data_IF_510913345519
#
_entry.id   IF_510913345519
#
_cell.length_a   1.000
_cell.length_b   1.000
_cell.length_c   1.000
_cell.angle_alpha   90.00
_cell.angle_beta   90.00
_cell.angle_gamma   90.00
#
_symmetry.space_group_name_H-M   'P 1'
#
loop_
_entity.id
_entity.type
_entity.pdbx_description
1 polymer ?
#
# COMPACT_ATOMS: atom_id res chain seq x y z
N UNK A 1 58.95 -11.53 -40.02
CA UNK A 1 58.27 -10.48 -39.02
C UNK A 1 56.61 -11.13 -39.02
N UNK A 2 56.88 -11.11 -37.48
CA UNK A 2 56.19 -11.85 -36.72
C UNK A 2 54.75 -11.28 -35.90
N UNK A 3 53.68 -11.99 -36.40
CA UNK A 3 52.51 -11.73 -35.36
C UNK A 3 53.00 -12.11 -34.28
N UNK A 4 52.60 -11.29 -33.24
CA UNK A 4 52.12 -11.17 -32.03
C UNK A 4 50.43 -11.95 -31.78
N UNK A 5 50.34 -13.03 -31.14
CA UNK A 5 48.85 -13.31 -31.03
C UNK A 5 48.67 -12.88 -29.46
N UNK A 6 47.46 -12.28 -29.30
CA UNK A 6 47.09 -11.67 -27.87
C UNK A 6 46.01 -12.85 -27.32
N UNK A 7 46.40 -13.42 -26.35
CA UNK A 7 45.71 -14.33 -25.07
C UNK A 7 44.27 -13.79 -25.12
N UNK A 8 43.80 -14.85 -25.18
CA UNK A 8 41.98 -14.45 -24.96
C UNK A 8 42.13 -14.09 -23.39
N UNK A 9 41.40 -13.45 -22.59
CA UNK A 9 40.93 -13.76 -21.30
C UNK A 9 40.43 -14.69 -20.79
N UNK A 10 40.16 -15.90 -20.48
CA UNK A 10 38.96 -16.36 -19.63
C UNK A 10 38.23 -15.88 -18.97
N UNK A 11 37.07 -15.77 -19.57
CA UNK A 11 35.79 -15.16 -18.68
C UNK A 11 35.41 -16.75 -17.43
N UNK A 12 36.33 -15.60 -16.33
CA UNK A 12 35.62 -16.09 -14.58
C UNK A 12 34.17 -16.19 -14.68
N UNK A 13 33.65 -17.65 -14.57
CA UNK A 13 32.36 -17.82 -14.03
C UNK A 13 31.67 -17.51 -12.66
N UNK A 14 31.42 -16.47 -12.63
CA UNK A 14 31.09 -16.19 -11.06
C UNK A 14 29.98 -17.14 -10.60
N UNK A 15 30.73 -18.28 -9.99
CA UNK A 15 29.30 -18.88 -9.53
C UNK A 15 28.63 -18.04 -7.99
N UNK A 16 28.09 -17.98 -8.67
CA UNK A 16 27.14 -17.26 -6.74
C UNK A 16 27.04 -18.38 -5.86
N UNK A 17 27.60 -18.57 -4.93
CA UNK A 17 27.60 -19.22 -3.73
C UNK A 17 26.25 -19.37 -3.05
N UNK A 18 25.76 -20.26 -3.31
CA UNK A 18 24.37 -20.51 -2.42
C UNK A 18 24.31 -20.33 -1.30
N UNK A 19 23.65 -19.07 -1.13
CA UNK A 19 23.52 -18.59 0.33
C UNK A 19 22.69 -19.66 1.29
N UNK A 20 22.99 -20.26 2.20
CA UNK A 20 22.57 -20.91 3.44
C UNK A 20 21.15 -20.30 3.41
N UNK A 21 20.41 -21.44 3.56
CA UNK A 21 18.60 -21.16 3.97
C UNK A 21 18.79 -19.81 5.74
N UNK A 22 18.20 -19.35 5.28
CA UNK A 22 18.22 -18.38 6.60
C UNK A 22 16.88 -19.16 7.39
N UNK A 23 17.27 -19.28 8.63
CA UNK A 23 16.91 -20.22 9.51
C UNK A 23 15.38 -18.73 9.81
N UNK A 24 14.01 -19.51 9.26
CA UNK A 24 12.63 -18.62 9.93
C UNK A 24 12.69 -18.90 11.25
N UNK A 25 12.74 -17.91 12.15
CA UNK A 25 12.04 -17.61 12.93
C UNK A 25 10.91 -17.95 12.93
N UNK A 26 9.98 -18.57 13.81
CA UNK A 26 8.75 -19.13 13.77
C UNK A 26 8.15 -17.36 14.27
N UNK A 27 7.23 -16.95 13.48
CA UNK A 27 6.57 -15.87 14.42
C UNK A 27 5.88 -16.22 15.48
N UNK A 28 6.33 -15.62 16.62
CA UNK A 28 5.71 -15.81 17.73
C UNK A 28 4.19 -15.37 17.49
N UNK A 29 3.09 -16.10 17.24
CA UNK A 29 1.69 -16.00 17.66
C UNK A 29 1.59 -15.55 18.90
N UNK A 30 1.26 -14.81 19.36
CA UNK A 30 0.34 -14.01 20.43
C UNK A 30 -0.81 -14.93 20.46
N UNK A 31 -0.79 -16.09 21.32
CA UNK A 31 -1.88 -17.14 21.62
C UNK A 31 -2.96 -16.16 21.69
N UNK A 32 -4.21 -15.82 20.89
CA UNK A 32 -5.54 -15.32 21.23
C UNK A 32 -5.94 -16.22 22.18
N UNK A 33 -6.58 -16.02 23.77
CA UNK A 33 -7.31 -16.42 24.31
C UNK A 33 -8.63 -16.85 23.44
N UNK A 34 -8.37 -18.72 23.59
CA UNK A 34 -9.45 -18.58 22.67
C UNK A 34 -10.94 -18.51 23.17
N UNK A 35 -11.76 -17.95 23.12
CA UNK A 35 -13.11 -18.37 23.04
C UNK A 35 -13.49 -19.48 22.22
N UNK A 36 -14.10 -20.51 22.88
CA UNK A 36 -14.33 -21.62 22.74
C UNK A 36 -15.50 -21.38 21.28
N UNK A 37 -15.60 -21.89 19.83
CA UNK A 37 -16.03 -21.71 19.02
C UNK A 37 -16.55 -23.31 19.00
N UNK A 38 -17.85 -23.64 19.32
CA UNK A 38 -18.42 -24.88 18.86
C UNK A 38 -18.21 -24.40 17.34
N UNK A 39 -17.83 -25.65 16.69
CA UNK A 39 -17.82 -25.23 15.12
C UNK A 39 -19.03 -25.29 14.41
N UNK A 40 -19.65 -24.56 13.83
CA UNK A 40 -20.58 -23.89 13.14
C UNK A 40 -19.50 -23.67 11.63
N UNK A 41 -19.71 -24.95 11.28
CA UNK A 41 -19.28 -24.44 9.76
C UNK A 41 -19.81 -22.78 9.10
N UNK A 42 -18.52 -22.30 8.51
CA UNK A 42 -18.68 -20.89 8.10
C UNK A 42 -19.17 -20.90 6.94
N UNK A 43 -20.39 -20.80 7.41
CA UNK A 43 -21.62 -20.27 6.47
C UNK A 43 -21.23 -18.97 5.47
N UNK A 44 -20.38 -19.54 4.04
CA UNK A 44 -20.22 -18.67 3.08
C UNK A 44 -21.71 -17.27 2.82
N UNK A 45 -21.35 -16.58 3.11
CA UNK A 45 -22.30 -14.73 2.48
C UNK A 45 -22.52 -14.53 1.03
N UNK A 46 -23.29 -14.50 0.72
CA UNK A 46 -23.48 -13.91 -1.07
C UNK A 46 -23.99 -12.57 -0.11
N UNK A 47 -23.16 -11.54 -0.98
CA UNK A 47 -23.13 -10.49 -0.59
C UNK A 47 -23.65 -10.18 -2.60
N UNK A 48 -24.93 -8.85 -2.61
CA UNK A 48 -25.30 -8.43 -3.89
C UNK A 48 -24.49 -6.69 -3.81
N UNK A 49 -23.86 -6.54 -4.41
CA UNK A 49 -23.10 -5.28 -4.96
C UNK A 49 -23.94 -4.40 -5.56
N UNK A 50 -24.04 -3.33 -5.17
CA UNK A 50 -24.69 -2.28 -6.23
C UNK A 50 -24.43 -2.47 -7.62
N UNK A 51 -25.44 -2.17 -8.56
CA UNK A 51 -25.29 -2.16 -10.07
C UNK A 51 -23.91 -1.45 -10.64
N UNK A 52 -24.28 0.32 -9.49
CA UNK A 52 -22.64 1.23 -9.78
C UNK A 52 -21.65 0.71 -9.14
N UNK A 53 -21.44 -0.35 -8.61
CA UNK A 53 -19.84 -0.88 -7.95
C UNK A 53 -19.16 -0.77 -9.01
N UNK A 54 -19.44 -1.20 -10.06
CA UNK A 54 -18.02 -1.23 -11.52
C UNK A 54 -18.72 -0.39 -12.72
N UNK A 55 -18.10 0.23 -13.14
CA UNK A 55 -18.26 0.60 -14.44
C UNK A 55 -16.97 -0.11 -15.20
N UNK A 56 -16.96 -0.89 -16.59
CA UNK A 56 -15.82 -1.22 -17.22
C UNK A 56 -15.41 -0.48 -18.77
N UNK A 57 -14.23 -0.67 -18.96
CA UNK A 57 -13.53 -0.33 -20.25
C UNK A 57 -13.03 -1.52 -21.09
N UNK A 58 -13.26 -1.59 -22.49
CA UNK A 58 -12.98 -2.79 -22.93
C UNK A 58 -12.64 -4.10 -21.89
N UNK A 59 -13.31 -4.37 -21.20
CA UNK A 59 -13.18 -6.18 -21.07
C UNK A 59 -14.66 -6.19 -19.96
N UNK A 60 -15.36 -7.06 -19.68
CA UNK A 60 -16.28 -7.39 -18.84
C UNK A 60 -16.28 -7.36 -17.43
N UNK A 61 -17.12 -6.88 -16.83
CA UNK A 61 -16.98 -6.12 -15.62
C UNK A 61 -16.96 -7.60 -14.18
N UNK A 62 -16.23 -7.45 -13.50
CA UNK A 62 -16.71 -8.81 -12.16
C UNK A 62 -17.87 -8.95 -12.00
N UNK A 63 -18.04 -9.89 -10.94
CA UNK A 63 -19.75 -10.31 -10.16
C UNK A 63 -20.10 -9.22 -9.40
N UNK A 64 -20.85 -9.13 -9.18
CA UNK A 64 -21.77 -7.97 -8.58
C UNK A 64 -22.25 -9.17 -7.14
N UNK A 65 -22.22 -10.73 -7.41
CA UNK A 65 -22.49 -11.68 -6.11
C UNK A 65 -21.41 -12.14 -5.97
N UNK A 66 -20.81 -12.11 -4.54
CA UNK A 66 -19.52 -11.59 -3.82
C UNK A 66 -19.82 -12.65 -2.22
N UNK A 67 -19.09 -13.99 -3.09
CA UNK A 67 -18.97 -14.65 -1.61
C UNK A 67 -17.88 -14.71 -0.25
N UNK A 68 -18.08 -14.25 0.30
CA UNK A 68 -16.99 -13.96 1.44
C UNK A 68 -17.99 -14.74 3.08
N UNK A 69 -17.10 -15.07 4.09
CA UNK A 69 -17.18 -15.37 5.32
C UNK A 69 -17.66 -14.43 6.25
N UNK A 70 -18.51 -14.91 6.87
CA UNK A 70 -18.17 -13.98 8.51
C UNK A 70 -16.98 -13.55 8.63
N UNK A 71 -16.18 -14.43 9.15
CA UNK A 71 -14.86 -14.06 9.41
C UNK A 71 -14.32 -13.31 8.88
N UNK A 72 -14.17 -13.54 7.50
CA UNK A 72 -13.26 -12.51 6.36
C UNK A 72 -14.09 -10.74 6.87
N UNK A 73 -15.61 -10.80 6.70
CA UNK A 73 -15.50 -9.40 6.92
C UNK A 73 -15.94 -9.00 7.93
N UNK A 74 -15.89 -9.52 9.34
CA UNK A 74 -15.46 -9.15 10.94
C UNK A 74 -13.55 -8.83 10.23
N UNK A 75 -13.16 -9.74 10.12
CA UNK A 75 -11.53 -8.87 9.69
C UNK A 75 -11.51 -7.95 8.99
N UNK A 76 -12.12 -7.74 7.86
CA UNK A 76 -11.94 -6.40 7.06
C UNK A 76 -12.31 -4.92 8.33
N UNK A 77 -13.54 -5.17 8.76
CA UNK A 77 -14.15 -4.34 9.75
C UNK A 77 -12.91 -3.57 10.74
N UNK A 78 -12.11 -5.03 11.28
CA UNK A 78 -11.18 -4.68 12.50
C UNK A 78 -10.09 -3.73 11.90
N UNK A 79 -9.24 -4.52 10.74
CA UNK A 79 -8.63 -3.69 9.78
C UNK A 79 -8.91 -2.02 9.81
N UNK A 80 -10.22 -2.22 9.10
CA UNK A 80 -10.59 -0.29 8.56
C UNK A 80 -10.40 0.10 9.86
N UNK A 81 -11.10 -0.29 11.20
CA UNK A 81 -11.38 0.49 12.38
C UNK A 81 -9.52 0.77 12.92
N UNK A 82 -8.37 0.04 12.89
CA UNK A 82 -7.26 -0.45 13.27
C UNK A 82 -6.82 0.98 12.40
N UNK A 83 -6.46 0.89 10.95
CA UNK A 83 -6.07 1.86 10.23
C UNK A 83 -6.43 3.40 10.16
N UNK A 84 -8.00 3.52 10.55
CA UNK A 84 -8.57 4.79 10.88
C UNK A 84 -8.12 5.34 12.59
N UNK A 85 -7.62 4.39 13.51
CA UNK A 85 -7.11 4.42 14.60
C UNK A 85 -5.31 5.13 14.91
N UNK A 86 -5.41 4.13 14.26
CA UNK A 86 -3.61 4.85 13.99
C UNK A 86 -3.83 6.20 12.99
N UNK A 87 -4.08 6.56 12.00
CA UNK A 87 -3.89 7.70 11.21
C UNK A 87 -4.47 8.86 12.08
N UNK A 88 -5.56 8.82 13.01
CA UNK A 88 -6.12 9.99 14.18
C UNK A 88 -5.39 9.99 15.10
N UNK A 89 -4.61 8.72 15.66
CA UNK A 89 -3.09 9.03 16.48
C UNK A 89 -1.84 9.75 15.73
N UNK A 90 -1.72 9.34 14.71
CA UNK A 90 -0.19 10.66 13.99
C UNK A 90 -1.03 11.93 13.72
N UNK A 91 -2.03 12.05 13.53
CA UNK A 91 -2.34 13.57 13.35
C UNK A 91 -1.90 14.18 14.78
N UNK A 92 -2.86 13.72 15.74
CA UNK A 92 -2.68 13.98 17.22
C UNK A 92 -1.07 14.40 17.48
N UNK A 93 -0.29 13.10 17.61
CA UNK A 93 1.27 13.10 17.39
C UNK A 93 1.72 13.55 16.89
N UNK A 94 1.32 14.26 15.35
CA UNK A 94 1.96 15.33 14.79
C UNK A 94 1.94 17.43 14.98
N UNK A 95 0.47 16.74 15.83
CA UNK A 95 -0.19 18.16 16.13
C UNK A 95 0.55 18.33 17.51
N UNK A 96 0.94 17.30 18.31
CA UNK A 96 2.19 17.46 19.34
C UNK A 96 3.38 17.99 19.48
N UNK A 97 4.11 18.33 18.21
CA UNK A 97 4.89 18.23 17.58
C UNK A 97 5.95 16.94 17.46
N UNK A 98 5.64 16.10 17.82
CA UNK A 98 6.44 14.45 17.96
C UNK A 98 6.46 14.23 16.68
N UNK A 99 5.80 14.18 15.59
CA UNK A 99 6.08 13.64 14.34
C UNK A 99 6.03 14.95 13.47
N UNK A 100 6.87 15.09 13.20
CA UNK A 100 7.72 16.06 11.96
C UNK A 100 7.91 15.89 10.32
N UNK A 101 7.79 16.96 9.32
CA UNK A 101 8.39 16.80 8.48
C UNK A 101 6.90 16.43 7.60
N UNK A 102 6.81 15.57 6.52
CA UNK A 102 5.65 14.89 6.03
C UNK A 102 5.01 13.92 6.65
N UNK A 103 3.41 13.92 7.24
CA UNK A 103 2.50 13.08 6.75
C UNK A 103 0.93 13.13 6.63
N UNK A 104 1.19 12.36 5.33
CA UNK A 104 -0.38 11.88 4.87
C UNK A 104 -0.79 10.93 5.06
N UNK A 105 -2.34 11.25 5.41
CA UNK A 105 -3.44 10.45 6.37
C UNK A 105 -3.68 9.76 5.35
N UNK A 106 -4.20 8.25 5.50
CA UNK A 106 -5.49 8.04 4.38
C UNK A 106 -6.94 7.84 4.90
N UNK A 107 -7.67 8.26 5.65
CA UNK A 107 -8.47 8.68 6.42
C UNK A 107 -9.61 8.74 5.66
N UNK A 108 -10.73 7.71 5.50
CA UNK A 108 -11.50 7.53 4.34
C UNK A 108 -11.57 6.68 3.25
N UNK A 109 -10.43 6.48 3.07
CA UNK A 109 -9.56 5.35 2.06
C UNK A 109 -9.56 4.05 2.40
N UNK A 110 -9.95 3.85 3.83
CA UNK A 110 -9.35 2.14 4.64
C UNK A 110 -9.80 1.30 3.35
N UNK A 111 -10.89 1.47 2.92
CA UNK A 111 -11.48 0.20 1.95
C UNK A 111 -10.70 -0.07 1.05
N UNK A 112 -9.92 0.86 0.10
CA UNK A 112 -9.23 0.54 -0.79
C UNK A 112 -7.73 -0.77 -0.23
N UNK A 113 -6.92 -0.41 1.12
CA UNK A 113 -6.23 -1.03 1.24
C UNK A 113 -6.28 -2.53 2.00
N UNK A 114 -7.45 -2.44 2.55
CA UNK A 114 -7.90 -3.48 3.27
C UNK A 114 -8.67 -4.47 1.78
N UNK A 115 -9.56 -3.78 1.36
CA UNK A 115 -10.42 -4.47 0.07
C UNK A 115 -9.26 -5.30 -0.51
N UNK A 116 -8.17 -4.54 -0.92
CA UNK A 116 -6.63 -5.39 -2.08
C UNK A 116 -6.43 -6.23 -0.78
N UNK A 117 -5.76 -5.83 -0.32
CA UNK A 117 -4.83 -7.26 0.62
C UNK A 117 -5.86 -8.13 0.96
N UNK A 118 -6.97 -8.25 1.41
CA UNK A 118 -8.22 -9.40 1.65
C UNK A 118 -8.52 -10.10 0.10
N UNK A 119 -8.36 -9.87 -0.89
CA UNK A 119 -8.07 -10.70 -1.94
C UNK A 119 -6.68 -10.40 -2.95
N UNK A 120 -5.28 -10.40 -1.72
CA UNK A 120 -3.85 -11.14 -2.42
C UNK A 120 -3.38 -11.85 -1.99
N UNK A 121 -2.18 -12.50 -2.36
CA UNK A 121 -1.27 -13.39 -1.58
C UNK A 121 0.12 -12.60 -1.14
N UNK A 122 0.49 -13.34 -0.38
CA UNK A 122 1.99 -12.77 0.04
C UNK A 122 2.94 -12.75 -0.91
N UNK A 123 2.22 -13.41 -2.68
CA UNK A 123 3.74 -13.69 -3.64
C UNK A 123 3.21 -12.74 -4.38
N UNK A 124 1.84 -11.75 -4.23
CA UNK A 124 1.77 -10.59 -4.95
C UNK A 124 2.60 -9.46 -4.71
N UNK A 125 3.04 -8.55 -5.46
CA UNK A 125 3.70 -7.26 -4.52
C UNK A 125 2.79 -6.08 -4.85
N UNK A 126 3.26 -5.10 -3.92
CA UNK A 126 2.55 -3.68 -4.11
C UNK A 126 3.70 -2.60 -3.70
N UNK A 127 3.27 -2.29 -4.70
CA UNK A 127 4.35 -0.47 -4.41
C UNK A 127 2.98 0.57 -4.86
N UNK A 128 2.90 1.80 -3.73
CA UNK A 128 2.27 2.91 -4.14
C UNK A 128 3.16 4.14 -3.63
N UNK A 129 2.67 5.61 -3.48
CA UNK A 129 3.22 6.80 -3.13
C UNK A 129 3.24 7.16 -1.72
N UNK A 130 3.46 8.04 -0.90
CA UNK A 130 3.60 8.52 0.22
C UNK A 130 2.83 8.56 0.85
N UNK A 131 1.50 8.01 0.70
CA UNK A 131 0.26 7.96 1.46
C UNK A 131 -0.21 6.35 2.12
N UNK A 132 0.58 5.95 2.65
CA UNK A 132 1.13 4.49 2.55
C UNK A 132 1.24 3.46 4.00
N UNK A 133 0.76 4.63 5.13
CA UNK A 133 0.91 3.99 6.56
C UNK A 133 -0.63 2.16 6.38
N UNK A 134 -1.88 3.27 5.91
CA UNK A 134 -2.78 1.56 5.77
C UNK A 134 -1.96 0.70 4.93
N UNK A 135 -1.39 0.81 3.75
CA UNK A 135 -0.84 -0.19 2.92
C UNK A 135 0.47 -1.16 3.71
N UNK A 136 1.27 -0.11 4.37
CA UNK A 136 2.33 -0.65 5.36
C UNK A 136 1.92 -1.58 6.74
N UNK A 137 0.76 -1.57 7.19
CA UNK A 137 0.04 -1.85 7.54
C UNK A 137 -0.82 -3.21 7.16
N UNK A 138 -1.13 -3.57 6.70
CA UNK A 138 -1.44 -4.64 5.70
C UNK A 138 -0.86 -5.41 5.13
N UNK A 139 0.52 -4.70 4.78
CA UNK A 139 1.75 -5.63 4.20
C UNK A 139 2.24 -5.94 4.69
N UNK A 140 2.41 -6.19 6.18
CA UNK A 140 3.27 -7.14 7.40
C UNK A 140 3.65 -6.17 8.24
N UNK A 141 3.81 -4.45 7.98
CA UNK A 141 4.33 -3.44 9.04
C UNK A 141 3.42 -3.62 10.41
N UNK A 142 3.99 -3.53 11.70
CA UNK A 142 3.55 -3.76 12.62
C UNK A 142 2.89 -2.09 13.04
N UNK A 143 1.74 -1.61 13.76
CA UNK A 143 1.08 -0.51 14.42
C UNK A 143 2.61 0.09 15.13
N UNK A 144 3.03 -0.41 15.66
CA UNK A 144 4.68 -0.47 16.77
C UNK A 144 5.87 -0.06 15.81
N UNK A 145 6.14 -0.68 14.73
CA UNK A 145 6.97 -0.11 13.81
C UNK A 145 6.45 0.77 12.38
N UNK A 146 5.46 1.02 12.34
CA UNK A 146 4.85 2.44 11.97
C UNK A 146 4.89 3.57 12.54
N UNK A 147 4.37 3.26 14.00
CA UNK A 147 4.16 4.69 14.47
C UNK A 147 5.57 4.95 15.08
N UNK A 148 6.38 4.35 15.50
CA UNK A 148 8.21 4.36 15.73
C UNK A 148 9.15 4.81 14.53
N UNK A 149 8.32 4.90 13.14
CA UNK A 149 9.15 5.37 12.42
C UNK A 149 8.92 6.49 11.93
N UNK A 150 7.17 7.16 12.10
CA UNK A 150 6.75 8.71 11.99
C UNK A 150 7.05 9.46 13.08
N UNK A 151 7.35 8.66 14.63
CA UNK A 151 8.28 9.68 15.60
C UNK A 151 10.08 9.50 15.87
N UNK A 152 9.98 8.61 13.84
CA UNK A 152 11.87 8.93 14.05
C UNK A 152 12.69 7.91 15.00
N UNK A 153 12.33 6.99 15.42
CA UNK A 153 12.92 6.23 16.44
C UNK A 153 13.92 4.65 15.83
N UNK A 154 14.27 4.80 16.38
CA UNK A 154 15.47 3.61 15.89
C UNK A 154 14.76 2.17 15.68
N UNK A 155 13.27 2.24 16.57
CA UNK A 155 12.82 0.62 16.12
C UNK A 155 11.47 1.20 15.16
N UNK A 156 11.38 1.63 14.31
CA UNK A 156 10.79 2.65 13.55
C UNK A 156 11.00 1.29 12.14
N UNK A 157 10.46 1.32 11.04
CA UNK A 157 10.41 0.15 10.13
C UNK A 157 11.49 0.07 9.60
N UNK A 158 12.12 1.40 9.39
CA UNK A 158 13.28 2.15 8.57
C UNK A 158 14.27 2.60 8.97
N UNK A 159 14.17 2.27 10.57
CA UNK A 159 14.63 2.64 11.48
C UNK A 159 14.94 4.10 12.08
N UNK A 160 13.95 4.66 11.69
CA UNK A 160 13.84 6.36 11.56
C UNK A 160 14.49 7.04 10.51
N UNK A 161 14.88 6.36 9.53
CA UNK A 161 15.28 7.24 8.75
C UNK A 161 14.53 7.69 7.82
N UNK A 162 13.21 6.99 7.50
CA UNK A 162 12.46 7.25 6.07
C UNK A 162 11.33 8.19 6.28
N UNK A 163 10.81 8.00 7.30
CA UNK A 163 9.73 9.14 8.36
C UNK A 163 8.32 8.45 7.23
N UNK A 164 7.47 9.12 7.25
CA UNK A 164 6.19 9.06 6.99
C UNK A 164 5.93 8.25 5.42
N UNK A 165 7.08 8.77 4.26
CA UNK A 165 7.04 8.88 3.01
C UNK A 165 7.56 7.82 3.10
N UNK A 166 8.15 7.12 3.30
CA UNK A 166 9.52 5.45 3.02
C UNK A 166 9.66 4.42 4.65
N UNK A 167 8.32 3.46 4.08
CA UNK A 167 8.07 2.44 4.50
C UNK A 167 7.89 1.25 3.55
N UNK A 168 8.72 0.12 4.18
CA UNK A 168 9.15 -1.43 3.21
C UNK A 168 8.92 -2.34 4.13
N UNK A 169 8.37 -3.18 3.24
CA UNK A 169 8.21 -4.58 3.95
C UNK A 169 8.69 -5.59 2.84
N UNK A 170 9.23 -7.16 2.87
CA UNK A 170 9.66 -7.88 1.94
C UNK A 170 8.35 -8.13 0.35
N UNK A 171 7.28 -7.52 0.72
CA UNK A 171 6.31 -8.02 -0.79
C UNK A 171 5.50 -6.30 -0.33
N UNK A 172 6.23 -5.08 -0.30
CA UNK A 172 5.59 -4.09 -0.29
C UNK A 172 6.93 -3.03 -0.50
N UNK A 173 6.52 -2.29 -1.82
CA UNK A 173 7.92 -1.69 -2.25
C UNK A 173 8.09 -0.08 -1.76
N UNK A 174 7.17 -0.06 -0.86
CA UNK A 174 7.19 1.18 0.07
C UNK A 174 6.01 2.33 -0.26
N UNK A 175 6.27 3.11 0.26
CA UNK A 175 5.81 4.32 0.08
C UNK A 175 6.90 5.41 -0.75
N UNK A 176 6.41 6.20 -1.83
CA UNK A 176 7.45 6.61 -2.68
C UNK A 176 6.95 8.12 -3.02
N UNK A 177 8.16 9.13 -2.40
CA UNK A 177 7.85 10.33 -2.66
C UNK A 177 8.01 11.32 -3.41
N UNK A 178 8.63 10.63 -5.08
CA UNK A 178 8.17 11.48 -6.27
C UNK A 178 7.00 10.94 -6.96
N UNK A 179 6.01 11.83 -7.23
CA UNK A 179 4.85 11.87 -8.02
C UNK A 179 4.88 11.21 -9.30
N UNK A 180 4.53 10.00 -9.30
CA UNK A 180 4.39 8.86 -10.48
C UNK A 180 5.61 8.33 -10.86
N UNK A 181 6.87 8.30 -9.70
CA UNK A 181 7.99 7.50 -10.05
C UNK A 181 7.94 5.86 -9.68
N UNK A 182 7.20 5.73 -8.87
CA UNK A 182 6.18 4.24 -8.72
C UNK A 182 5.85 3.77 -9.41
N UNK A 183 5.62 3.82 -11.12
CA UNK A 183 4.49 3.82 -11.73
C UNK A 183 5.61 2.71 -12.49
N UNK A 184 6.77 3.29 -13.07
CA UNK A 184 7.47 2.54 -13.89
C UNK A 184 8.09 1.91 -12.90
N UNK A 185 8.09 2.03 -11.62
CA UNK A 185 8.93 0.95 -10.57
C UNK A 185 8.40 -0.71 -10.74
N UNK A 186 6.61 -0.20 -10.14
CA UNK A 186 5.66 -1.46 -10.64
C UNK A 186 5.44 -2.31 -11.51
N UNK A 187 6.17 -1.68 -12.69
CA UNK A 187 6.29 -2.10 -13.92
C UNK A 187 6.90 -3.20 -13.79
N UNK A 188 8.42 -2.21 -13.99
CA UNK A 188 9.54 -3.39 -13.77
C UNK A 188 9.67 -4.62 -12.36
N UNK A 189 8.58 -4.51 -11.42
CA UNK A 189 8.60 -5.38 -10.34
C UNK A 189 8.01 -6.26 -11.15
N UNK A 190 6.74 -6.00 -11.46
CA UNK A 190 5.79 -7.33 -12.94
C UNK A 190 6.81 -7.67 -13.91
N UNK A 191 7.22 -7.28 -14.37
CA UNK A 191 8.50 -7.99 -15.12
C UNK A 191 9.15 -8.93 -14.38
N UNK A 192 9.97 -8.64 -13.31
CA UNK A 192 10.58 -9.27 -12.53
C UNK A 192 9.87 -10.98 -12.09
N UNK A 193 8.49 -10.31 -11.83
CA UNK A 193 7.60 -11.80 -11.24
C UNK A 193 7.30 -12.17 -12.66
N UNK A 194 7.05 -11.76 -14.09
CA UNK A 194 6.99 -12.29 -14.74
C UNK A 194 8.22 -13.43 -14.92
N UNK A 195 9.38 -13.38 -15.00
CA UNK A 195 10.30 -13.83 -15.35
C UNK A 195 10.70 -14.72 -14.26
N UNK A 196 10.53 -14.69 -13.19
CA UNK A 196 11.36 -15.47 -11.82
C UNK A 196 9.99 -16.25 -11.31
N UNK A 197 8.46 -15.51 -11.14
CA UNK A 197 7.74 -15.96 -10.46
C UNK A 197 5.99 -15.58 -10.98
N UNK A 198 6.07 -16.79 -12.24
CA UNK A 198 4.86 -16.75 -13.44
C UNK A 198 3.20 -16.34 -12.74
N UNK A 199 3.09 -16.63 -11.21
CA UNK A 199 1.81 -17.08 -10.69
C UNK A 199 1.22 -15.72 -9.97
N UNK A 200 2.01 -14.72 -9.56
CA UNK A 200 1.97 -14.01 -8.87
C UNK A 200 1.56 -12.40 -9.48
N UNK A 201 1.20 -11.22 -9.25
CA UNK A 201 0.51 -10.09 -10.03
C UNK A 201 1.47 -8.42 -9.10
N UNK A 202 1.28 -7.78 -9.53
CA UNK A 202 2.12 -6.71 -8.96
C UNK A 202 1.07 -5.55 -9.29
N UNK A 203 0.39 -4.76 -7.93
CA UNK A 203 -0.07 -3.84 -7.98
C UNK A 203 0.68 -2.63 -7.84
N UNK A 204 0.11 -2.21 -8.35
CA UNK A 204 0.44 -0.31 -8.92
C UNK A 204 0.19 0.72 -8.59
N UNK A 205 0.15 1.15 -7.15
CA UNK A 205 -0.45 2.72 -6.83
C UNK A 205 -0.10 4.01 -7.30
N UNK A 206 -1.22 4.53 -8.19
CA UNK A 206 -0.55 6.13 -7.95
C UNK A 206 -2.12 6.75 -7.89
N UNK A 207 -2.08 8.30 -7.82
CA UNK A 207 -3.15 9.16 -7.10
C UNK A 207 -3.88 9.82 -8.57
N UNK A 208 -4.92 10.84 -8.47
CA UNK A 208 -5.38 10.76 -9.56
C UNK A 208 -4.99 12.17 -10.41
N UNK A 209 -4.00 13.19 -9.35
CA UNK A 209 -3.00 13.98 -9.47
C UNK A 209 -1.78 13.14 -10.30
N UNK A 210 -1.29 12.14 -10.39
CA UNK A 210 0.00 11.87 -10.14
C UNK A 210 -0.23 11.00 -11.75
N UNK A 211 -1.35 10.59 -12.09
CA UNK A 211 -2.02 9.95 -13.74
C UNK A 211 -1.91 10.83 -14.84
N UNK A 212 -1.71 12.10 -14.75
CA UNK A 212 -1.20 13.33 -16.14
C UNK A 212 0.85 13.25 -15.52
N UNK A 213 1.38 12.35 -15.11
CA UNK A 213 2.93 12.00 -15.60
C UNK A 213 3.47 11.85 -16.38
N UNK A 214 4.23 11.65 -17.15
CA UNK A 214 4.64 11.60 -18.58
C UNK A 214 5.01 9.98 -18.58
N UNK A 215 5.45 9.65 -17.77
CA UNK A 215 6.54 8.19 -16.94
C UNK A 215 5.42 7.01 -16.65
N UNK A 216 4.43 7.15 -16.51
CA UNK A 216 2.77 6.72 -15.85
C UNK A 216 2.32 5.78 -17.66
N UNK A 217 2.07 6.55 -18.24
CA UNK A 217 1.88 6.24 -20.07
C UNK A 217 2.94 5.60 -20.95
N UNK A 218 4.50 5.91 -20.34
CA UNK A 218 5.43 5.03 -20.98
C UNK A 218 5.47 3.49 -19.99
N UNK A 219 5.05 3.63 -18.70
CA UNK A 219 5.08 2.62 -18.06
C UNK A 219 4.12 1.63 -18.68
N UNK A 220 2.45 2.15 -18.95
CA UNK A 220 1.49 1.46 -19.88
C UNK A 220 1.97 0.70 -21.25
N UNK A 221 2.64 1.97 -21.89
CA UNK A 221 3.02 1.26 -22.73
C UNK A 221 4.02 -0.02 -23.21
N UNK A 222 5.20 0.19 -21.79
CA UNK A 222 6.02 -1.07 -22.30
C UNK A 222 5.56 -2.03 -21.23
N UNK A 223 3.90 -2.46 -20.33
CA UNK A 223 3.89 -3.58 -19.53
C UNK A 223 2.87 -3.79 -20.67
N UNK A 224 2.30 -2.91 -21.70
CA UNK A 224 0.91 -3.81 -22.38
C UNK A 224 2.11 -5.13 -23.72
N UNK A 225 3.20 -3.74 -24.16
CA UNK A 225 3.98 -4.61 -25.31
C UNK A 225 4.70 -6.14 -24.77
N UNK A 226 5.02 -6.31 -23.50
CA UNK A 226 5.08 -7.58 -22.95
C UNK A 226 4.46 -8.16 -22.38
N UNK A 227 2.89 -8.16 -21.90
CA UNK A 227 1.66 -8.85 -21.42
C UNK A 227 2.21 -8.72 -20.19
N UNK A 228 2.86 -7.52 -18.88
CA UNK A 228 3.46 -7.84 -18.16
C UNK A 228 2.05 -8.58 -16.94
N UNK A 229 1.98 -9.15 -16.05
CA UNK A 229 1.29 -8.86 -14.69
C UNK A 229 0.86 -7.85 -13.90
N UNK A 230 1.09 -6.94 -14.30
CA UNK A 230 0.76 -5.24 -13.67
C UNK A 230 -0.48 -4.91 -13.75
N UNK A 231 -1.31 -4.70 -12.53
CA UNK A 231 -3.09 -3.72 -12.32
C UNK A 231 -2.30 -2.60 -12.12
N UNK A 232 -2.42 -1.74 -12.92
CA UNK A 232 -2.24 0.33 -12.34
C UNK A 232 -3.71 0.15 -11.90
N UNK A 233 -3.41 0.66 -10.63
CA UNK A 233 -4.14 1.75 -9.94
C UNK A 233 -4.37 2.24 -9.60
N UNK A 234 -5.20 3.86 -9.99
CA UNK A 234 -5.59 4.80 -9.62
C UNK A 234 -6.75 5.11 -8.60
N UNK A 235 -5.72 5.64 -7.28
CA UNK A 235 -6.94 5.83 -6.15
C UNK A 235 -7.25 7.57 -6.53
N UNK A 236 -8.42 7.56 -6.88
CA UNK A 236 -9.06 8.89 -7.77
C UNK A 236 -9.85 9.49 -6.49
N UNK A 237 -8.91 10.27 -5.48
CA UNK A 237 -9.76 11.11 -4.02
C UNK A 237 -9.51 11.90 -4.70
N UNK A 238 -10.40 12.82 -5.90
CA UNK A 238 -10.97 14.03 -6.23
C UNK A 238 -9.97 15.14 -6.12
N UNK A 239 -8.41 15.26 -5.71
CA UNK A 239 -7.83 16.49 -5.49
C UNK A 239 -6.07 15.71 -5.57
N UNK A 240 -5.58 16.30 -6.24
CA UNK A 240 -4.09 16.43 -6.44
C UNK A 240 -3.50 17.31 -5.71
N UNK A 241 -3.14 17.38 -4.35
CA UNK A 241 -3.35 17.97 -3.27
C UNK A 241 -3.80 19.10 -3.28
N UNK A 242 -3.90 20.07 -3.94
CA UNK A 242 -5.22 20.95 -3.93
C UNK A 242 -5.79 21.57 -4.93
N UNK A 243 -5.53 20.71 -6.15
CA UNK A 243 -6.00 21.05 -7.94
C UNK A 243 -6.97 19.94 -7.86
N UNK A 244 -8.48 20.23 -7.65
CA UNK A 244 -9.67 19.60 -8.00
C UNK A 244 -9.32 18.66 -9.86
N UNK A 245 -9.91 17.40 -9.74
CA UNK A 245 -9.40 16.89 -10.81
C UNK A 245 -9.92 16.78 -12.41
N UNK A 246 -11.08 17.81 -11.92
CA UNK A 246 -11.52 18.34 -13.52
C UNK A 246 -10.28 19.70 -13.90
N UNK A 247 -10.02 20.08 -12.85
CA UNK A 247 -8.87 21.35 -13.24
C UNK A 247 -7.27 20.50 -13.69
N UNK A 248 -7.18 19.34 -13.76
CA UNK A 248 -5.65 18.98 -13.65
C UNK A 248 -5.47 17.78 -15.16
N UNK A 249 -6.71 17.55 -14.98
CA UNK A 249 -6.98 16.08 -16.06
C UNK A 249 -8.28 16.44 -17.17
N UNK A 250 -7.83 16.14 -18.68
CA UNK A 250 -8.98 17.16 -19.26
C UNK A 250 -10.11 15.48 -19.46
N UNK A 251 -9.74 14.17 -19.27
CA UNK A 251 -10.46 13.74 -18.79
C UNK A 251 -10.56 12.60 -17.29
N UNK A 252 -11.19 12.84 -16.88
CA UNK A 252 -11.34 12.23 -15.11
C UNK A 252 -11.55 10.76 -15.53
N UNK A 253 -12.40 10.12 -16.44
CA UNK A 253 -12.36 8.72 -16.29
C UNK A 253 -10.72 8.02 -16.26
N UNK A 254 -10.18 8.26 -15.25
CA UNK A 254 -8.84 7.51 -14.82
C UNK A 254 -8.58 6.01 -15.47
N UNK A 255 -9.99 5.31 -14.84
CA UNK A 255 -9.67 3.66 -15.80
C UNK A 255 -9.62 3.49 -17.73
N UNK A 256 -9.68 4.66 -18.17
CA UNK A 256 -9.66 4.94 -19.36
C UNK A 256 -8.04 5.48 -20.16
N UNK A 257 -7.55 5.91 -19.07
CA UNK A 257 -6.09 6.26 -19.63
C UNK A 257 -5.08 5.66 -19.97
N UNK A 258 -5.57 3.91 -19.84
CA UNK A 258 -4.46 3.26 -20.45
C UNK A 258 -4.77 2.89 -21.75
N UNK A 259 -5.63 3.68 -22.30
CA UNK A 259 -5.99 3.84 -23.76
C UNK A 259 -6.70 2.15 -24.30
N UNK A 260 -5.66 1.84 -24.98
CA UNK A 260 -5.56 0.19 -25.52
C UNK A 260 -5.33 -0.73 -24.32
N UNK A 261 -4.91 -0.38 -22.98
CA UNK A 261 -4.83 -1.27 -21.50
C UNK A 261 -6.49 -0.98 -21.18
N UNK A 262 -7.08 -2.70 -20.66
CA UNK A 262 -8.40 -2.40 -20.73
C UNK A 262 -8.70 -1.64 -18.90
N UNK A 263 -10.25 -1.20 -18.79
CA UNK A 263 -10.28 -0.28 -17.49
C UNK A 263 -11.20 -0.89 -16.45
N UNK A 264 -11.68 -1.24 -15.46
CA UNK A 264 -12.54 -1.08 -14.29
C UNK A 264 -12.35 0.16 -13.10
N UNK A 265 -13.19 0.92 -13.36
CA UNK A 265 -13.75 1.91 -12.56
C UNK A 265 -14.41 1.35 -10.93
N UNK A 266 -13.97 1.45 -9.96
CA UNK A 266 -14.40 0.92 -8.83
C UNK A 266 -15.11 1.54 -7.61
N UNK A 267 -15.91 1.31 -7.00
CA UNK A 267 -16.95 2.19 -5.57
C UNK A 267 -15.68 1.90 -4.61
N UNK A 268 -14.24 2.28 -4.33
CA UNK A 268 -13.38 3.06 -3.60
C UNK A 268 -13.97 3.09 -2.32
N UNK A 269 -15.17 3.12 -1.77
CA UNK A 269 -15.74 3.45 -0.24
C UNK A 269 -16.19 1.79 0.00
N UNK A 270 -16.68 1.29 -1.02
CA UNK A 270 -17.28 -0.49 -0.82
C UNK A 270 -15.99 -1.43 -0.72
N UNK A 271 -15.57 -1.65 0.45
CA UNK A 271 -14.35 -2.42 0.62
C UNK A 271 -15.05 -4.03 0.05
N UNK A 272 -15.94 -4.57 0.34
CA UNK A 272 -16.26 -5.66 -0.69
C UNK A 272 -16.47 -5.50 -2.53
N UNK A 273 -16.87 -4.15 -2.73
CA UNK A 273 -16.06 -4.09 -3.95
C UNK A 273 -14.59 -3.86 -4.61
N UNK A 274 -14.22 -3.09 -3.62
CA UNK A 274 -12.94 -3.51 -3.98
C UNK A 274 -12.15 -4.24 -3.57
N UNK A 275 -12.66 -5.90 -3.41
CA UNK A 275 -12.25 -7.11 -2.58
C UNK A 275 -12.60 -7.98 -3.82
N UNK A 276 -13.82 -7.65 -4.38
CA UNK A 276 -14.25 -8.60 -5.86
C UNK A 276 -13.52 -7.70 -7.14
N UNK A 277 -13.28 -6.62 -6.92
CA UNK A 277 -12.80 -6.27 -8.27
C UNK A 277 -11.03 -6.39 -7.96
N UNK A 278 -10.49 -6.39 -7.24
CA UNK A 278 -8.75 -6.33 -6.82
C UNK A 278 -8.46 -8.31 -6.98
N UNK A 279 -9.74 -9.30 -6.36
CA UNK A 279 -9.50 -10.48 -7.02
C UNK A 279 -9.70 -10.72 -8.12
N UNK A 280 -10.46 -9.91 -9.44
CA UNK A 280 -10.76 -10.12 -10.52
C UNK A 280 -9.35 -9.56 -11.26
N UNK A 281 -9.19 -8.34 -10.80
CA UNK A 281 -8.06 -7.79 -11.70
C UNK A 281 -6.65 -8.69 -11.61
N UNK A 282 -6.09 -9.42 -10.49
CA UNK A 282 -5.52 -10.22 -10.36
C UNK A 282 -5.23 -11.70 -11.20
N UNK A 283 -6.47 -12.27 -11.17
CA UNK A 283 -6.99 -13.00 -12.39
C UNK A 283 -6.54 -12.80 -13.61
N UNK A 284 -7.57 -11.82 -13.93
CA UNK A 284 -6.99 -10.90 -15.10
C UNK A 284 -5.43 -10.78 -15.40
N UNK A 285 -4.35 -10.21 -14.45
CA UNK A 285 -3.06 -10.00 -14.97
C UNK A 285 -2.46 -11.04 -14.87
N UNK A 286 -2.93 -12.65 -14.21
CA UNK A 286 -2.57 -13.77 -14.34
C UNK A 286 -2.98 -15.00 -15.73
N UNK A 287 -3.69 -14.23 -16.02
CA UNK A 287 -4.25 -14.80 -17.58
C UNK A 287 -3.52 -14.74 -18.82
N UNK A 288 -2.98 -15.85 -19.18
CA UNK A 288 -1.92 -15.43 -20.55
C UNK A 288 -2.45 -14.71 -21.70
N UNK A 289 -1.90 -13.45 -22.14
CA UNK A 289 -1.96 -13.07 -23.04
C UNK A 289 -2.76 -12.27 -22.77
N UNK A 290 -3.24 -11.90 -21.47
CA UNK A 290 -4.08 -10.43 -21.24
C UNK A 290 -3.59 -9.49 -21.08
N UNK A 291 -2.16 -9.40 -20.01
CA UNK A 291 -1.42 -8.51 -19.90
C UNK A 291 -2.24 -7.33 -18.93
N UNK A 292 -1.63 -6.11 -18.95
CA UNK A 292 -2.03 -5.09 -18.01
C UNK A 292 -3.12 -4.62 -17.84
N UNK A 293 -3.73 -4.30 -16.74
CA UNK A 293 -5.33 -3.83 -16.53
C UNK A 293 -5.06 -2.45 -15.83
N UNK A 294 -5.77 -1.61 -15.63
CA UNK A 294 -6.28 -0.41 -15.05
C UNK A 294 -7.27 -0.35 -14.31
N UNK A 295 -7.33 -0.04 -12.71
CA UNK A 295 -8.25 0.19 -11.92
C UNK A 295 -8.50 1.94 -11.66
N UNK A 296 -9.39 2.17 -11.40
CA UNK A 296 -10.04 3.07 -10.85
C UNK A 296 -10.47 3.45 -9.82
N UNK A 297 -9.74 3.38 -8.36
CA UNK A 297 -10.51 3.50 -7.02
C UNK A 297 -11.42 4.33 -6.66
N UNK A 298 -12.45 4.99 -6.89
CA UNK A 298 -13.31 6.24 -6.36
C UNK A 298 -13.15 6.29 -4.62
N UNK A 299 -12.31 7.10 -4.56
CA UNK A 299 -12.54 7.24 -2.81
C UNK A 299 -12.60 8.40 -2.54
N UNK A 300 -12.16 8.78 -1.46
CA UNK A 300 -12.26 10.15 -0.87
C UNK A 300 -11.17 10.01 0.37
N UNK A 301 -10.39 11.43 0.69
CA UNK A 301 -9.71 11.52 1.86
C UNK A 301 -10.59 13.22 2.44
N UNK A 302 -10.15 12.20 3.75
CA UNK A 302 -10.77 12.96 4.88
C UNK A 302 -10.36 14.23 5.51
N UNK A 303 -8.94 13.94 5.79
CA UNK A 303 -7.33 15.24 5.96
C UNK A 303 -7.33 15.50 4.73
N UNK A 304 -6.68 17.09 4.90
CA UNK A 304 -5.61 17.91 3.79
C UNK A 304 -4.83 16.84 3.11
N UNK A 305 -4.15 16.90 2.46
CA UNK A 305 -3.28 16.42 1.34
C UNK A 305 -2.04 16.19 2.02
N UNK A 306 -1.43 16.50 3.32
CA UNK A 306 -0.89 16.34 4.51
C UNK A 306 -1.18 17.28 5.04
N UNK A 307 -0.38 16.89 6.63
CA UNK A 307 -0.61 17.40 7.65
C UNK A 307 -0.36 19.39 7.57
N UNK A 308 0.73 19.85 6.66
CA UNK A 308 0.70 21.16 6.69
C UNK A 308 -0.48 22.01 5.79
N UNK A 309 -1.71 21.29 5.54
CA UNK A 309 -2.74 21.64 4.20
C UNK A 309 -4.22 21.36 5.24
N UNK A 310 -4.85 22.63 5.54
CA UNK A 310 -6.40 22.29 6.17
C UNK A 310 -7.15 21.89 5.41
N UNK A 311 -7.03 21.50 4.18
CA UNK A 311 -7.67 20.90 2.88
C UNK A 311 -8.90 21.76 2.96
N UNK A 312 -9.09 23.21 3.17
CA UNK A 312 -10.46 23.75 3.69
C UNK A 312 -10.34 25.44 2.21
N UNK A 313 -9.65 25.62 1.29
CA UNK A 313 -8.92 26.22 0.68
C UNK A 313 -9.77 26.23 -0.94
N UNK A 314 -9.76 24.90 -0.86
CA UNK A 314 -9.92 24.31 -2.76
C UNK A 314 -11.19 22.91 -2.27
N UNK A 315 -11.87 22.70 -1.40
CA UNK A 315 -13.08 22.32 -1.08
C UNK A 315 -13.88 22.74 0.59
N UNK A 316 -14.95 22.30 0.30
CA UNK A 316 -16.00 22.75 1.32
C UNK A 316 -15.70 21.64 2.18
N UNK A 317 -16.15 21.90 3.91
CA UNK A 317 -16.37 21.18 4.68
C UNK A 317 -17.94 20.67 4.91
N UNK A 318 -18.81 20.83 3.97
CA UNK A 318 -19.79 20.45 4.17
C UNK A 318 -20.02 18.80 2.80
N UNK A 319 -18.76 19.10 1.59
CA UNK A 319 -18.65 18.06 0.93
C UNK A 319 -17.94 16.83 1.99
N UNK A 320 -16.78 17.59 2.68
CA UNK A 320 -16.44 16.39 3.96
C UNK A 320 -17.33 15.51 4.36
N UNK A 321 -18.66 16.20 4.65
CA UNK A 321 -19.06 15.71 6.02
C UNK A 321 -20.19 14.98 5.25
N UNK A 322 -20.57 15.21 4.32
CA UNK A 322 -21.44 14.50 3.19
C UNK A 322 -20.93 13.23 2.93
N UNK A 323 -19.68 13.55 2.59
CA UNK A 323 -18.61 11.91 1.55
C UNK A 323 -18.93 11.00 3.47
N UNK A 324 -18.02 11.59 4.45
CA UNK A 324 -18.88 10.96 5.57
C UNK A 324 -19.80 10.02 6.18
N UNK A 325 -20.48 10.91 5.96
CA UNK A 325 -21.66 10.74 6.50
C UNK A 325 -22.83 9.68 5.80
N UNK A 326 -22.53 9.13 4.43
CA UNK A 326 -23.09 8.97 3.55
C UNK A 326 -22.49 7.48 3.08
N UNK A 327 -21.23 7.89 2.88
CA UNK A 327 -20.11 7.09 2.11
C UNK A 327 -18.65 6.20 3.31
N UNK A 328 -19.27 6.80 4.35
CA UNK A 328 -17.56 6.00 5.15
C UNK A 328 -17.62 5.09 5.16
N UNK A 329 -16.73 4.01 4.92
CA UNK A 329 -16.20 2.89 4.25
C UNK A 329 -16.53 2.03 6.00
N UNK A 330 -15.99 2.51 6.47
CA UNK A 330 -16.24 1.96 7.96
C UNK A 330 -17.44 1.33 8.49
N UNK A 331 -18.89 2.74 8.13
CA UNK A 331 -20.15 2.94 9.14
C UNK A 331 -20.27 1.79 7.79
N UNK A 332 -20.15 1.87 6.56
CA UNK A 332 -20.84 0.89 5.16
C UNK A 332 -21.20 -0.27 5.48
N UNK A 333 -19.36 -0.69 6.08
CA UNK A 333 -19.41 -2.43 6.09
C UNK A 333 -20.04 -2.42 8.02
N UNK A 334 -19.86 -1.64 8.62
CA UNK A 334 -20.94 -1.85 9.84
C UNK A 334 -22.34 -2.24 9.97
N UNK A 335 -22.85 -1.49 8.79
CA UNK A 335 -24.58 -1.06 8.72
C UNK A 335 -24.50 -2.76 7.89
N UNK A 336 -23.95 -3.13 6.82
CA UNK A 336 -24.04 -4.51 6.63
C UNK A 336 -23.85 -5.68 7.51
N UNK A 337 -22.98 -5.46 7.95
CA UNK A 337 -22.33 -6.23 9.16
C UNK A 337 -23.95 -6.85 10.33
N UNK A 338 -24.20 -5.47 10.51
CA UNK A 338 -26.16 -5.41 11.73
C UNK A 338 -27.13 -5.96 10.67
N UNK A 339 -27.05 -5.60 9.78
CA UNK A 339 -28.15 -5.86 8.84
C UNK A 339 -28.37 -7.37 8.30
N UNK A 340 -27.13 -8.12 8.04
CA UNK A 340 -26.74 -9.50 7.86
C UNK A 340 -27.01 -10.59 9.01
N UNK A 341 -27.08 -9.64 10.53
CA UNK A 341 -27.12 -10.12 11.37
C UNK A 341 -25.81 -11.35 11.63
N UNK A 342 -24.62 -10.56 11.23
CA UNK A 342 -23.17 -10.62 10.98
C UNK A 342 -22.90 -10.53 12.70
N UNK A 343 -23.18 -9.26 13.09
CA UNK A 343 -22.47 -8.98 13.96
C UNK A 343 -23.33 -8.29 14.78
N UNK A 344 -23.60 -8.05 16.27
CA UNK A 344 -24.40 -7.27 16.84
C UNK A 344 -23.89 -5.78 17.14
N UNK A 345 -24.40 -5.02 17.36
CA UNK A 345 -23.89 -3.58 17.80
C UNK A 345 -22.77 -3.27 18.88
N UNK A 346 -22.92 -4.47 19.68
CA UNK A 346 -22.02 -4.74 21.11
C UNK A 346 -20.89 -5.48 21.08
N UNK A 347 -20.79 -6.36 19.70
CA UNK A 347 -19.57 -6.84 18.86
C UNK A 347 -18.68 -5.94 17.87
N UNK A 348 -19.12 -4.82 17.34
CA UNK A 348 -18.83 -3.60 16.53
C UNK A 348 -18.24 -3.00 17.38
N UNK A 349 -19.05 -2.30 18.63
CA UNK A 349 -18.10 -1.96 19.82
C UNK A 349 -17.03 -2.35 20.63
N UNK A 350 -17.26 -3.43 20.86
CA UNK A 350 -15.81 -4.59 21.52
C UNK A 350 -14.79 -4.04 20.08
N UNK A 351 -14.88 -4.66 19.01
CA UNK A 351 -13.90 -4.35 18.12
C UNK A 351 -13.42 -3.04 17.85
N UNK A 352 -14.19 -1.80 17.99
CA UNK A 352 -13.69 -0.31 17.82
C UNK A 352 -12.68 0.12 19.09
N UNK A 353 -13.23 -1.00 20.50
CA UNK A 353 -12.54 -0.45 21.51
C UNK A 353 -10.76 -1.63 21.80
N UNK A 354 -10.93 -2.75 20.77
CA UNK A 354 -9.93 -3.56 20.82
C UNK A 354 -9.23 -2.34 20.05
N UNK A 355 -9.58 -2.28 18.78
CA UNK A 355 -8.26 -1.06 17.75
C UNK A 355 -7.82 -0.45 18.67
N UNK A 356 -8.40 0.45 19.33
CA UNK A 356 -7.98 1.41 19.72
C UNK A 356 -7.05 1.11 21.12
N UNK A 357 -7.08 -0.04 21.68
CA UNK A 357 -6.28 -0.20 22.82
C UNK A 357 -4.88 -1.10 22.56
N UNK A 358 -5.26 -1.89 21.24
CA UNK A 358 -3.82 -1.65 20.38
C UNK A 358 -3.26 -0.93 19.78
N UNK A 359 -3.75 0.43 19.45
CA UNK A 359 -3.00 1.46 18.69
C UNK A 359 -2.66 2.29 19.97
N UNK A 360 -3.50 2.61 21.12
CA UNK A 360 -2.67 3.17 22.33
C UNK A 360 -1.36 2.82 22.81
N UNK A 361 -1.47 1.34 22.96
CA UNK A 361 -0.36 0.73 23.61
C UNK A 361 1.12 0.53 22.49
N UNK A 362 0.48 0.79 21.17
CA UNK A 362 1.52 0.91 20.32
C UNK A 362 2.16 2.40 20.59
N UNK A 363 1.48 3.12 20.67
CA UNK A 363 2.07 4.81 21.04
C UNK A 363 2.99 4.77 21.64
N UNK A 364 2.50 3.99 22.84
CA UNK A 364 2.82 4.36 24.35
C UNK A 364 4.59 3.45 24.79
N UNK A 365 4.67 2.35 23.57
CA UNK A 365 6.23 1.81 23.10
C UNK A 365 6.99 2.33 22.43
N UNK A 366 6.05 3.15 21.11
CA UNK A 366 6.71 3.73 20.18
C UNK A 366 7.39 5.22 20.93
N UNK A 367 6.63 5.97 21.75
CA UNK A 367 7.39 6.82 22.46
C UNK A 367 8.44 6.80 23.32
N UNK A 368 8.53 5.69 23.92
CA UNK A 368 9.79 4.74 24.78
C UNK A 368 10.93 4.61 24.21
N UNK A 369 10.85 4.41 22.92
CA UNK A 369 11.98 3.87 22.04
C UNK A 369 13.20 4.87 21.83
N UNK A 370 14.24 4.65 21.96
CA UNK A 370 15.40 5.31 21.50
C UNK A 370 15.53 5.91 20.08
N UNK A 371 15.89 7.18 19.95
CA UNK A 371 16.32 7.65 18.69
C UNK A 371 17.47 7.20 18.44
N UNK A 372 17.64 6.85 17.29
CA UNK A 372 18.98 6.29 16.37
C UNK A 372 20.19 7.39 16.53
N UNK A 373 21.45 6.22 17.11
CA UNK A 373 22.57 6.64 16.88
C UNK A 373 23.12 7.44 15.85
N UNK A 374 23.57 9.19 16.45
CA UNK A 374 24.38 9.63 15.25
C UNK A 374 25.11 8.96 14.09
N UNK A 375 26.01 7.84 14.77
CA UNK A 375 26.93 6.97 14.47
C UNK A 375 26.09 5.92 13.28
N UNK A 376 24.53 5.95 13.14
CA UNK A 376 23.97 4.58 12.07
C UNK A 376 23.62 5.96 11.16
N UNK A 377 24.03 7.39 11.02
CA UNK A 377 23.65 7.93 9.89
C UNK A 377 24.40 7.46 8.61
N UNK A 378 25.67 6.94 8.47
CA UNK A 378 26.31 6.24 7.58
C UNK A 378 25.94 4.95 7.46
N UNK A 379 25.44 4.12 8.34
CA UNK A 379 24.46 3.04 7.95
C UNK A 379 23.74 2.67 6.71
N UNK A 380 23.57 1.92 5.84
CA UNK A 380 22.65 1.40 4.72
C UNK A 380 23.12 2.33 3.51
N UNK A 381 24.26 3.55 3.14
CA UNK A 381 23.96 4.09 2.07
C UNK A 381 24.74 3.33 0.76
N UNK A 382 25.79 1.82 1.40
CA UNK A 382 25.89 0.75 0.31
C UNK A 382 24.71 -0.36 0.89
N UNK A 383 24.86 -1.64 0.23
CA UNK A 383 24.58 -2.67 0.28
C UNK A 383 25.62 -3.35 0.85
N UNK A 384 25.42 -4.26 2.27
CA UNK A 384 26.67 -5.05 2.99
C UNK A 384 27.14 -5.46 2.16
N UNK A 385 28.61 -5.51 1.93
CA UNK A 385 29.84 -6.23 1.29
C UNK A 385 29.65 -5.32 -0.22
N UNK A 386 29.04 -4.37 -0.29
CA UNK A 386 29.46 -3.57 -1.48
C UNK A 386 29.68 -2.35 -1.52
N UNK A 387 30.13 -1.65 -0.26
CA UNK A 387 30.53 -0.42 0.28
C UNK A 387 31.83 -0.37 -0.39
N UNK A 388 31.65 1.24 -0.53
CA UNK A 388 33.17 1.91 -1.22
C UNK A 388 34.04 1.95 0.13
N UNK A 389 35.31 2.18 -0.09
CA UNK A 389 36.52 2.01 0.96
C UNK A 389 36.22 3.22 1.92
N UNK A 390 35.55 4.15 1.80
CA UNK A 390 34.88 5.57 2.55
C UNK A 390 34.08 6.34 1.82
N UNK A 391 33.18 6.52 2.60
CA UNK A 391 31.95 7.58 2.35
C UNK A 391 32.94 8.99 2.61
N UNK A 392 32.06 9.75 1.71
CA UNK A 392 32.43 11.43 1.27
C UNK A 392 31.35 12.03 2.47
N UNK A 393 31.91 12.76 3.46
CA UNK A 393 30.67 13.64 4.21
C UNK A 393 30.64 14.73 3.45
N UNK A 394 29.73 16.10 3.99
CA UNK A 394 29.76 17.30 2.96
C UNK A 394 30.72 17.81 2.57
N UNK A 395 32.03 17.94 3.92
CA UNK A 395 33.04 18.82 3.00
C UNK A 395 34.21 16.98 2.51
N UNK A 396 34.98 17.86 1.40
CA UNK A 396 35.72 17.14 0.87
C UNK A 396 36.76 16.36 2.03
N UNK A 397 37.28 16.91 2.91
CA UNK A 397 37.78 16.73 3.96
C UNK A 397 37.06 15.83 5.38
N UNK A 398 35.77 15.82 5.08
CA UNK A 398 34.86 14.55 5.91
C UNK A 398 34.92 13.24 5.18
N UNK A 399 35.30 12.41 5.93
CA UNK A 399 35.71 10.78 5.39
C UNK A 399 34.93 9.91 6.31
N UNK A 400 33.71 9.25 6.36
CA UNK A 400 33.51 8.31 7.12
C UNK A 400 34.40 6.98 6.39
N UNK A 401 35.21 6.18 7.48
CA UNK A 401 35.39 4.64 6.95
C UNK A 401 34.37 3.71 8.04
N UNK A 402 33.82 2.76 7.20
CA UNK A 402 33.50 1.88 7.75
C UNK A 402 34.15 1.07 8.70
N UNK A 403 33.98 0.87 9.92
CA UNK A 403 34.90 -0.19 10.72
C UNK A 403 34.87 -1.63 10.25
N UNK A 404 35.47 -2.34 9.72
CA UNK A 404 35.52 -3.60 8.97
C UNK A 404 35.15 -4.54 10.42
#
# INVERSE_FOLDING_TARGET
MTMLRSPMLAASRLTLARTAPVTTRPMAFLTARAFSSSAAAARDTVLRLPSNSFESYNCDPPSLDVNLSKDALLNMYRQMAIIRRMEITADGLYKAMLIRGFCHLSTGQEAVSVGMESALTDEDKVITAYRSHGFTYMRGGSIHSILAELLGRKTGISKGKGGSMHMFTPDFFGGNGIVGAQVPLGAGIAFAQKYLHPNAATFTFYGDGAANQGQVFEAFNMAKLWDLPCVFVCENNQYGMGTPADRSSANTDYFKHGDYIPGLKVDGMDVVAVYQAVAWAREWALTSGKGPLVLEMQTYRYAGHSMSDPGTSYRSREEIKKVRSNNDPITRLKEQLIELQLASEEDIKAMDKAARAEVDKAVELAKKDPEPNVDSLWEHVNVKGTEAPFLRGREPSERHHYNR
#
